data_IF_377717933414
#
_entry.id   IF_377717933414
#
_cell.length_a   1.000
_cell.length_b   1.000
_cell.length_c   1.000
_cell.angle_alpha   90.00
_cell.angle_beta   90.00
_cell.angle_gamma   90.00
#
_symmetry.space_group_name_H-M   'P 1'
#
loop_
_entity.id
_entity.type
_entity.pdbx_description
1 polymer ?
#
# COMPACT_ATOMS: atom_id res chain seq x y z
N UNK A 1 36.84 -77.45 -19.23
CA UNK A 1 35.89 -76.58 -18.47
C UNK A 1 35.81 -74.81 -18.12
N UNK A 2 35.46 -74.57 -18.45
CA UNK A 2 35.14 -72.75 -18.50
C UNK A 2 34.44 -72.19 -17.08
N UNK A 3 35.07 -71.48 -16.31
CA UNK A 3 34.68 -71.08 -15.33
C UNK A 3 34.89 -69.34 -15.31
N UNK A 4 34.35 -68.20 -15.45
CA UNK A 4 34.07 -66.78 -15.72
C UNK A 4 33.88 -65.99 -14.95
N UNK A 5 34.56 -65.36 -14.17
CA UNK A 5 34.54 -64.77 -13.21
C UNK A 5 34.18 -63.71 -13.39
N UNK A 6 33.28 -62.61 -13.83
CA UNK A 6 33.02 -61.24 -13.67
C UNK A 6 33.81 -60.73 -12.63
N UNK A 7 34.34 -59.28 -12.71
CA UNK A 7 34.56 -58.89 -11.77
C UNK A 7 33.90 -57.31 -12.31
N UNK A 8 32.92 -56.91 -11.54
CA UNK A 8 31.77 -55.74 -11.51
C UNK A 8 32.40 -54.63 -10.61
N UNK A 9 33.01 -53.84 -11.00
CA UNK A 9 33.73 -52.70 -10.57
C UNK A 9 32.58 -51.23 -9.97
N UNK A 10 32.02 -51.73 -9.05
CA UNK A 10 30.74 -50.53 -8.61
C UNK A 10 31.68 -49.09 -8.67
N UNK A 11 31.47 -48.47 -9.61
CA UNK A 11 32.18 -46.73 -9.38
C UNK A 11 30.63 -46.16 -8.95
N UNK A 12 31.21 -45.24 -7.66
CA UNK A 12 30.69 -44.53 -6.59
C UNK A 12 30.46 -43.35 -7.35
N UNK A 13 29.76 -42.61 -8.25
CA UNK A 13 29.60 -41.62 -8.27
C UNK A 13 29.25 -41.06 -7.72
N UNK A 14 30.17 -40.17 -6.42
CA UNK A 14 29.31 -39.44 -5.57
C UNK A 14 28.90 -38.42 -6.43
N UNK A 15 27.41 -37.73 -7.17
CA UNK A 15 26.75 -36.69 -7.40
C UNK A 15 26.76 -35.73 -5.94
N UNK A 16 27.92 -34.87 -6.16
CA UNK A 16 27.52 -33.96 -4.84
C UNK A 16 26.41 -33.47 -5.18
N UNK A 17 25.13 -33.54 -4.26
CA UNK A 17 24.17 -32.57 -4.48
C UNK A 17 24.38 -31.66 -4.21
N UNK A 18 24.76 -30.37 -4.95
CA UNK A 18 24.86 -28.86 -4.20
C UNK A 18 23.53 -28.91 -3.60
N UNK A 19 23.81 -28.73 -2.00
CA UNK A 19 22.62 -27.61 -0.88
C UNK A 19 22.50 -26.71 -1.72
N UNK A 20 21.76 -25.88 -2.56
CA UNK A 20 21.33 -24.58 -2.55
C UNK A 20 20.15 -24.85 -1.57
N UNK A 21 20.87 -23.89 -0.44
CA UNK A 21 19.77 -23.29 0.62
C UNK A 21 18.66 -22.77 -0.04
N UNK A 22 17.39 -23.70 -0.13
CA UNK A 22 16.41 -22.83 -0.37
C UNK A 22 16.28 -22.00 0.35
N UNK A 23 16.39 -20.50 -0.02
CA UNK A 23 16.29 -19.58 0.65
C UNK A 23 14.42 -19.33 0.47
N UNK A 24 13.96 -19.19 1.45
CA UNK A 24 12.52 -19.55 1.58
C UNK A 24 11.95 -18.05 1.20
N UNK A 25 12.21 -17.69 0.09
CA UNK A 25 11.89 -16.09 -0.61
C UNK A 25 12.17 -15.17 0.66
N UNK A 26 13.43 -15.39 1.37
CA UNK A 26 13.59 -14.01 2.75
C UNK A 26 14.93 -13.14 1.27
N UNK A 27 14.78 -12.25 1.70
CA UNK A 27 15.09 -11.38 0.90
C UNK A 27 16.73 -11.33 2.06
N UNK A 28 17.90 -11.14 1.13
CA UNK A 28 19.50 -11.14 1.73
C UNK A 28 18.98 -9.74 3.01
N UNK A 29 19.97 -9.77 4.09
CA UNK A 29 19.64 -8.80 4.88
C UNK A 29 21.16 -7.73 4.00
N UNK A 30 20.32 -6.72 3.78
CA UNK A 30 21.37 -5.64 3.15
C UNK A 30 21.18 -4.32 3.82
N UNK A 31 21.72 -4.18 4.71
CA UNK A 31 22.14 -2.71 5.66
C UNK A 31 20.79 -2.23 6.17
N UNK A 32 19.57 -1.95 4.90
CA UNK A 32 18.51 -1.03 4.82
C UNK A 32 17.58 -1.95 5.07
N UNK A 33 17.30 -3.09 5.39
CA UNK A 33 16.07 -3.97 5.10
C UNK A 33 16.18 -4.56 6.57
N UNK A 34 16.62 -4.38 7.64
CA UNK A 34 17.06 -5.42 8.72
C UNK A 34 15.83 -5.37 9.29
N UNK A 35 14.55 -4.70 9.56
CA UNK A 35 13.21 -4.80 10.33
C UNK A 35 12.43 -5.87 9.28
N UNK A 36 12.18 -5.74 7.92
CA UNK A 36 11.43 -6.59 7.05
C UNK A 36 12.11 -8.32 6.85
N UNK A 37 13.56 -8.03 6.91
CA UNK A 37 14.19 -9.34 6.95
C UNK A 37 13.94 -10.15 8.38
N UNK A 38 13.91 -9.37 10.15
CA UNK A 38 13.64 -9.42 10.91
C UNK A 38 12.25 -10.35 10.87
N UNK A 39 11.40 -10.08 10.67
CA UNK A 39 9.92 -10.17 10.45
C UNK A 39 9.87 -11.41 9.76
N UNK A 40 10.80 -11.62 8.31
CA UNK A 40 10.76 -12.96 7.63
C UNK A 40 11.31 -14.39 7.90
N UNK A 41 12.29 -13.69 8.23
CA UNK A 41 12.91 -14.90 9.47
C UNK A 41 12.26 -15.33 10.65
N UNK A 42 11.29 -14.86 11.37
CA UNK A 42 10.86 -15.18 12.62
C UNK A 42 9.99 -15.64 12.10
N UNK A 43 9.09 -15.59 10.84
CA UNK A 43 7.96 -16.29 9.99
C UNK A 43 8.24 -17.41 9.73
N UNK A 44 9.25 -17.70 9.35
CA UNK A 44 9.89 -19.00 8.83
C UNK A 44 10.37 -19.60 9.33
N UNK A 45 11.09 -19.11 9.97
CA UNK A 45 11.59 -20.03 11.10
C UNK A 45 10.21 -20.96 12.38
N UNK A 46 9.62 -19.65 12.06
CA UNK A 46 7.79 -20.48 13.20
C UNK A 46 6.97 -21.39 12.36
N UNK A 47 7.21 -20.90 10.76
CA UNK A 47 6.43 -22.04 10.13
C UNK A 47 6.61 -23.53 10.18
N UNK A 48 8.00 -23.75 10.66
CA UNK A 48 9.10 -24.74 10.48
C UNK A 48 9.23 -25.50 11.78
N UNK A 49 8.51 -24.78 13.14
CA UNK A 49 8.48 -25.13 14.19
C UNK A 49 9.58 -25.22 14.52
N UNK A 50 11.25 -24.46 14.23
CA UNK A 50 12.55 -24.11 14.25
C UNK A 50 12.71 -23.01 15.77
N UNK A 51 11.65 -22.00 16.07
CA UNK A 51 11.68 -20.85 16.42
C UNK A 51 11.75 -21.30 17.97
N UNK A 52 11.81 -22.18 18.58
CA UNK A 52 12.29 -22.69 20.09
C UNK A 52 13.36 -22.22 20.97
N UNK A 53 14.36 -22.14 20.33
CA UNK A 53 15.66 -21.63 20.78
C UNK A 53 15.52 -20.15 20.78
N UNK A 54 14.87 -19.14 19.76
CA UNK A 54 14.72 -17.75 20.14
C UNK A 54 13.51 -17.26 21.22
N UNK A 55 12.92 -18.29 21.34
CA UNK A 55 11.63 -17.88 22.21
C UNK A 55 12.15 -18.42 24.05
N UNK A 56 13.00 -19.30 23.95
CA UNK A 56 13.29 -20.37 25.55
C UNK A 56 14.57 -19.93 25.20
N UNK A 57 15.46 -19.53 26.82
CA UNK A 57 16.39 -20.12 27.39
C UNK A 57 16.98 -21.33 27.33
N UNK A 58 18.12 -21.63 27.07
CA UNK A 58 18.75 -23.08 27.14
C UNK A 58 18.53 -23.62 28.27
N UNK A 59 18.33 -25.20 27.49
CA UNK A 59 17.89 -25.86 29.09
C UNK A 59 18.96 -26.40 29.51
N UNK A 60 19.32 -27.01 31.28
CA UNK A 60 20.64 -27.20 31.43
C UNK A 60 21.14 -28.46 30.94
N UNK A 61 22.34 -28.53 30.16
CA UNK A 61 22.63 -29.52 30.24
C UNK A 61 21.88 -30.97 30.84
N UNK A 62 21.87 -31.61 29.91
CA UNK A 62 21.32 -33.42 30.55
C UNK A 62 23.12 -33.72 31.07
N UNK A 63 22.47 -34.37 32.38
CA UNK A 63 23.99 -35.56 33.16
C UNK A 63 22.92 -36.81 33.64
N UNK A 64 23.43 -37.57 34.13
CA UNK A 64 23.55 -39.54 34.32
C UNK A 64 21.82 -39.10 35.29
N UNK A 65 21.75 -38.26 36.12
CA UNK A 65 20.19 -37.84 36.43
C UNK A 65 19.01 -37.25 35.75
N UNK A 66 19.38 -36.72 34.67
CA UNK A 66 18.56 -36.01 33.89
C UNK A 66 17.57 -37.49 33.40
N UNK A 67 16.13 -36.87 33.35
CA UNK A 67 15.25 -37.60 33.03
C UNK A 67 14.75 -37.53 31.18
N UNK A 68 14.55 -38.61 30.79
CA UNK A 68 14.49 -38.84 29.62
C UNK A 68 13.51 -37.74 28.68
N UNK A 69 12.69 -37.32 29.55
CA UNK A 69 11.81 -35.88 28.89
C UNK A 69 13.09 -34.70 29.24
N UNK A 70 13.93 -34.68 30.23
CA UNK A 70 14.97 -33.46 30.31
C UNK A 70 15.78 -33.95 29.22
N UNK A 71 16.00 -35.08 28.66
CA UNK A 71 16.65 -35.16 27.69
C UNK A 71 16.28 -34.85 26.48
N UNK A 72 15.31 -35.44 26.09
CA UNK A 72 14.59 -34.88 24.84
C UNK A 72 14.20 -33.39 24.32
N UNK A 73 13.81 -32.62 25.78
CA UNK A 73 14.35 -31.01 25.56
C UNK A 73 15.75 -30.25 25.35
N UNK A 74 16.40 -31.08 25.61
CA UNK A 74 17.63 -30.50 25.27
C UNK A 74 17.78 -30.43 24.08
N UNK A 75 17.93 -31.87 23.54
CA UNK A 75 18.09 -32.10 22.42
C UNK A 75 17.11 -31.61 21.02
N UNK A 76 15.99 -31.66 21.53
CA UNK A 76 14.93 -30.21 20.80
C UNK A 76 15.13 -28.91 20.52
N UNK A 77 16.04 -28.04 22.11
CA UNK A 77 16.31 -26.87 21.66
C UNK A 77 17.64 -26.97 21.42
N UNK A 78 18.60 -27.48 21.05
CA UNK A 78 19.63 -27.87 20.19
C UNK A 78 19.84 -27.83 19.14
N UNK A 79 18.86 -29.06 18.56
CA UNK A 79 18.04 -28.52 17.13
C UNK A 79 17.97 -27.94 16.84
N UNK A 80 16.93 -26.98 17.34
CA UNK A 80 16.17 -25.56 17.49
C UNK A 80 17.19 -24.37 17.27
N UNK A 81 18.50 -24.39 18.09
CA UNK A 81 19.14 -23.75 18.24
C UNK A 81 20.31 -23.60 17.11
N UNK A 82 20.75 -24.84 16.54
CA UNK A 82 21.60 -24.90 15.19
C UNK A 82 20.95 -24.94 14.14
N UNK A 83 19.83 -24.78 13.80
CA UNK A 83 18.81 -24.40 12.62
C UNK A 83 18.82 -23.60 12.83
N UNK A 84 18.15 -22.59 13.35
CA UNK A 84 18.54 -21.15 13.58
C UNK A 84 19.66 -19.88 13.32
N UNK A 85 20.53 -20.80 14.09
CA UNK A 85 21.92 -20.43 13.39
C UNK A 85 22.12 -20.32 12.25
N UNK A 86 21.94 -21.66 11.46
CA UNK A 86 22.09 -22.12 10.20
C UNK A 86 21.35 -20.79 9.01
N UNK A 87 20.11 -20.66 9.53
CA UNK A 87 19.01 -19.86 8.86
C UNK A 87 19.43 -18.32 8.53
N UNK A 88 19.55 -17.92 9.64
CA UNK A 88 20.00 -16.43 10.39
C UNK A 88 20.98 -16.65 9.28
N UNK A 89 22.70 -16.79 9.51
CA UNK A 89 23.36 -16.49 8.93
C UNK A 89 23.75 -16.62 7.82
N UNK A 90 23.27 -17.78 7.32
CA UNK A 90 23.16 -17.70 5.71
C UNK A 90 21.90 -16.27 4.95
N UNK A 91 21.24 -16.35 5.79
CA UNK A 91 20.11 -14.74 5.37
C UNK A 91 20.86 -13.84 5.39
N UNK A 92 22.03 -13.44 5.66
CA UNK A 92 22.94 -12.25 5.99
C UNK A 92 23.81 -12.31 4.60
N UNK A 93 23.73 -11.20 3.85
CA UNK A 93 24.51 -10.91 3.02
C UNK A 93 26.40 -10.72 3.02
N UNK A 94 26.78 -11.52 2.65
CA UNK A 94 28.03 -11.87 2.92
C UNK A 94 28.97 -10.62 2.81
N UNK A 95 28.39 -9.79 2.29
CA UNK A 95 29.39 -8.43 2.59
C UNK A 95 29.23 -7.82 3.46
N UNK A 96 28.41 -8.00 4.82
CA UNK A 96 27.98 -7.58 6.34
C UNK A 96 28.33 -8.23 7.02
N UNK A 97 28.02 -9.88 6.71
CA UNK A 97 28.31 -11.07 7.87
C UNK A 97 29.42 -10.92 8.50
N UNK A 98 30.76 -10.68 8.04
CA UNK A 98 31.94 -10.59 8.38
C UNK A 98 31.77 -9.51 9.55
N UNK A 99 30.73 -8.63 9.40
CA UNK A 99 31.41 -7.49 10.80
C UNK A 99 30.41 -7.83 11.54
N UNK A 100 30.01 -8.83 11.83
CA UNK A 100 28.85 -9.26 12.99
C UNK A 100 29.43 -10.44 13.88
N UNK A 101 29.61 -10.21 15.23
CA UNK A 101 30.66 -11.30 16.04
C UNK A 101 29.45 -12.50 16.37
N UNK A 102 30.59 -13.54 16.46
CA UNK A 102 30.22 -15.30 15.89
C UNK A 102 28.95 -14.91 17.35
N UNK A 103 28.39 -16.51 17.54
CA UNK A 103 27.99 -16.98 18.87
C UNK A 103 27.43 -18.45 18.25
N UNK A 104 27.72 -19.75 19.03
CA UNK A 104 26.81 -20.67 19.35
C UNK A 104 25.77 -20.64 19.86
N UNK A 105 25.02 -19.80 20.28
CA UNK A 105 23.52 -19.59 20.70
C UNK A 105 22.68 -18.21 19.45
N UNK A 106 21.43 -18.76 19.24
CA UNK A 106 20.93 -18.11 17.57
C UNK A 106 20.59 -17.14 18.44
N UNK A 107 19.70 -17.11 19.45
CA UNK A 107 18.88 -15.90 20.14
C UNK A 107 19.79 -14.53 20.30
N UNK A 108 21.70 -15.15 20.93
CA UNK A 108 22.48 -14.11 21.23
C UNK A 108 23.39 -13.54 19.56
N UNK A 109 23.15 -14.58 18.70
CA UNK A 109 23.88 -14.18 17.49
C UNK A 109 22.88 -12.89 17.02
N UNK A 110 21.66 -13.71 16.69
CA UNK A 110 20.32 -12.48 16.68
C UNK A 110 20.46 -11.04 16.79
N UNK A 111 20.41 -11.11 18.81
CA UNK A 111 21.04 -9.64 19.12
C UNK A 111 22.47 -9.21 19.02
N UNK A 112 23.75 -9.81 18.56
CA UNK A 112 24.27 -8.85 17.47
C UNK A 112 24.11 -8.84 16.48
N UNK A 113 23.34 -8.98 15.72
CA UNK A 113 22.70 -8.92 14.25
C UNK A 113 21.98 -7.22 14.87
N UNK A 114 21.24 -7.72 15.50
CA UNK A 114 20.46 -6.07 16.04
C UNK A 114 21.22 -5.09 16.64
N UNK A 115 21.78 -5.26 16.74
CA UNK A 115 22.80 -3.97 17.65
C UNK A 115 23.42 -3.44 16.53
N UNK A 116 24.17 -4.32 15.53
CA UNK A 116 24.77 -3.39 14.16
C UNK A 116 23.60 -2.40 13.61
N UNK A 117 22.34 -2.78 13.81
CA UNK A 117 21.68 -2.33 13.03
C UNK A 117 20.54 -1.09 13.80
N UNK A 118 20.83 -0.82 15.14
CA UNK A 118 20.26 0.16 16.09
C UNK A 118 19.75 1.61 15.47
N UNK A 119 21.10 2.14 14.63
CA UNK A 119 21.45 3.18 14.60
C UNK A 119 20.53 3.44 13.14
N UNK A 120 20.75 2.15 12.09
CA UNK A 120 19.92 2.25 10.80
C UNK A 120 17.92 2.50 11.14
N UNK A 121 17.53 1.31 12.25
CA UNK A 121 16.32 1.53 12.60
C UNK A 121 15.80 2.76 13.19
N UNK A 122 16.35 3.73 14.05
CA UNK A 122 15.87 5.04 14.80
C UNK A 122 15.81 5.98 13.24
N UNK A 123 17.33 5.79 11.97
CA UNK A 123 16.76 6.89 11.15
C UNK A 123 15.70 6.29 10.55
N UNK A 124 15.34 4.85 10.15
CA UNK A 124 13.64 4.46 9.11
C UNK A 124 12.52 5.15 10.39
N UNK A 125 12.55 5.17 11.62
CA UNK A 125 11.29 5.12 12.39
C UNK A 125 11.44 6.66 12.19
N UNK A 126 12.28 7.51 12.53
CA UNK A 126 12.03 9.27 12.31
C UNK A 126 11.44 9.49 10.77
N UNK A 127 11.93 8.42 9.80
CA UNK A 127 11.35 8.78 8.29
C UNK A 127 10.45 8.16 8.65
N UNK A 128 9.50 7.22 8.57
CA UNK A 128 8.25 7.03 8.79
C UNK A 128 7.34 7.76 9.91
N UNK A 129 7.52 8.48 10.96
CA UNK A 129 7.17 9.15 11.65
C UNK A 129 6.92 10.38 10.63
N UNK A 130 7.94 11.36 10.26
CA UNK A 130 7.64 12.05 9.32
C UNK A 130 6.58 11.56 8.14
N UNK A 131 6.62 10.70 7.14
CA UNK A 131 5.95 9.92 6.47
C UNK A 131 4.39 10.01 7.06
N UNK A 132 4.54 9.83 7.98
CA UNK A 132 2.81 9.57 8.89
C UNK A 132 2.12 10.82 9.61
N UNK A 133 2.88 11.97 9.82
CA UNK A 133 2.87 13.47 9.50
C UNK A 133 2.69 14.28 8.47
N UNK A 134 3.05 13.78 7.45
CA UNK A 134 2.63 14.35 6.12
C UNK A 134 1.98 13.57 5.24
N UNK A 135 1.82 12.50 5.29
CA UNK A 135 0.88 11.74 4.57
C UNK A 135 -0.86 12.03 4.67
N UNK A 136 -1.24 13.09 3.79
CA UNK A 136 -2.83 13.17 3.73
C UNK A 136 -3.50 12.93 2.90
N UNK A 137 -4.61 12.74 3.23
CA UNK A 137 -5.68 11.68 2.20
C UNK A 137 -5.58 12.91 0.95
N UNK A 138 -5.53 12.25 -0.46
CA UNK A 138 -5.26 12.88 -1.47
C UNK A 138 -6.42 13.37 -2.17
N UNK A 139 -7.75 13.01 -1.45
CA UNK A 139 -8.96 12.64 -1.94
C UNK A 139 -10.00 11.99 -3.13
N UNK A 140 -8.95 11.02 -3.28
CA UNK A 140 -8.56 10.22 -5.12
C UNK A 140 -8.12 8.85 -4.87
N UNK A 141 -7.55 8.58 -3.88
CA UNK A 141 -7.23 7.11 -3.64
C UNK A 141 -8.55 6.74 -2.87
N UNK A 142 -8.31 5.39 -3.06
CA UNK A 142 -9.41 5.07 -1.81
C UNK A 142 -9.12 4.97 -0.41
N UNK A 143 -10.03 5.52 0.15
CA UNK A 143 -9.83 6.29 1.60
C UNK A 143 -9.59 4.89 2.67
N UNK A 144 -9.96 3.82 2.09
CA UNK A 144 -9.63 2.26 3.02
C UNK A 144 -8.35 2.24 2.77
N UNK A 145 -7.65 2.18 1.59
CA UNK A 145 -6.17 2.10 1.54
C UNK A 145 -5.19 3.10 2.14
N UNK A 146 -5.67 4.04 2.47
CA UNK A 146 -5.37 5.32 2.77
C UNK A 146 -4.95 5.24 4.28
N UNK A 147 -6.24 4.03 4.76
CA UNK A 147 -6.51 4.25 6.60
C UNK A 147 -5.23 3.14 6.47
N UNK A 148 -5.47 1.99 5.88
CA UNK A 148 -4.55 0.68 5.52
C UNK A 148 -2.83 1.10 5.92
N UNK A 149 -2.53 1.91 4.93
CA UNK A 149 -1.43 2.57 4.65
C UNK A 149 -1.11 3.46 6.16
N UNK A 150 -2.02 3.78 6.50
CA UNK A 150 -1.83 4.75 8.29
C UNK A 150 -1.41 3.46 9.46
N UNK A 151 -2.31 2.23 9.25
CA UNK A 151 -1.78 1.15 10.24
C UNK A 151 -0.31 0.59 10.27
N UNK A 152 -0.02 0.33 8.56
CA UNK A 152 0.92 -0.29 8.43
C UNK A 152 2.03 0.03 9.05
N UNK A 153 1.97 1.87 9.05
CA UNK A 153 3.06 2.92 9.01
C UNK A 153 3.11 2.25 10.73
N UNK A 154 2.27 2.81 11.65
CA UNK A 154 1.88 2.43 13.10
C UNK A 154 2.15 0.85 13.45
N UNK A 155 1.95 -0.02 12.68
CA UNK A 155 2.74 -1.41 12.68
C UNK A 155 4.03 -1.59 13.14
N UNK A 156 4.81 -1.01 11.63
CA UNK A 156 5.97 -0.87 11.90
C UNK A 156 7.23 -0.46 13.14
N UNK A 157 6.09 1.02 13.62
CA UNK A 157 6.49 2.13 14.24
C UNK A 157 6.48 0.85 15.79
N UNK A 158 5.86 0.13 15.53
CA UNK A 158 5.74 -0.91 17.26
C UNK A 158 6.64 -1.76 17.16
N UNK A 159 6.83 -2.42 15.82
CA UNK A 159 7.76 -3.48 15.71
C UNK A 159 9.56 -3.08 16.26
N UNK A 160 9.37 -1.52 16.14
CA UNK A 160 10.26 -0.74 16.72
C UNK A 160 10.51 -0.53 18.37
N UNK A 161 9.41 -0.79 18.93
CA UNK A 161 9.22 -0.79 20.55
C UNK A 161 8.62 0.46 20.51
N UNK A 162 8.10 1.42 19.35
CA UNK A 162 7.20 2.97 19.21
C UNK A 162 6.04 2.81 19.24
N UNK A 163 5.32 1.98 20.03
CA UNK A 163 4.03 1.52 19.67
C UNK A 163 2.95 2.94 19.71
N UNK A 164 2.33 2.81 19.03
CA UNK A 164 1.23 3.71 18.94
C UNK A 164 -0.62 3.76 19.32
N UNK A 165 -1.39 4.38 20.10
CA UNK A 165 -2.38 3.74 20.98
C UNK A 165 -3.75 4.28 20.04
N UNK A 166 -4.17 2.61 20.12
CA UNK A 166 -5.20 3.25 18.83
C UNK A 166 -5.89 4.01 18.81
N UNK A 167 -6.32 4.93 20.02
CA UNK A 167 -6.84 5.94 20.06
C UNK A 167 -6.13 6.89 19.10
N UNK A 168 -5.04 7.06 19.67
CA UNK A 168 -3.78 8.02 18.73
C UNK A 168 -3.93 8.09 17.22
N UNK A 169 -3.99 6.77 16.70
CA UNK A 169 -4.01 6.68 15.76
C UNK A 169 -5.34 7.31 14.62
N UNK A 170 -6.39 6.96 15.75
CA UNK A 170 -7.92 6.99 14.95
C UNK A 170 -7.43 8.85 15.04
N UNK A 171 -7.61 9.85 16.15
CA UNK A 171 -7.07 10.82 15.78
C UNK A 171 -6.55 11.62 14.47
N UNK A 172 -5.38 10.76 14.76
CA UNK A 172 -4.42 10.96 13.48
C UNK A 172 -4.93 11.04 12.46
N UNK A 173 -5.52 9.98 12.00
CA UNK A 173 -6.28 9.53 10.75
C UNK A 173 -7.45 11.06 10.15
N UNK A 174 -8.20 10.85 11.35
CA UNK A 174 -8.92 11.99 11.30
C UNK A 174 -8.28 13.50 10.77
N UNK A 175 -7.25 13.78 11.51
CA UNK A 175 -6.31 14.84 11.17
C UNK A 175 -5.92 14.81 9.68
N UNK A 176 -5.74 13.88 9.09
CA UNK A 176 -4.94 14.00 7.58
C UNK A 176 -6.32 13.73 6.92
N UNK A 177 -7.21 14.06 6.92
CA UNK A 177 -8.74 13.56 5.78
C UNK A 177 -8.76 15.47 5.61
N UNK A 178 -9.30 15.14 3.89
CA UNK A 178 -9.07 16.76 3.46
C UNK A 178 -10.19 17.64 3.85
N UNK A 179 -10.39 18.92 3.82
CA UNK A 179 -11.09 19.90 4.13
C UNK A 179 -12.49 19.39 3.66
N UNK A 180 -12.55 18.54 2.78
CA UNK A 180 -13.99 18.13 2.50
C UNK A 180 -14.57 17.37 3.08
N UNK A 181 -14.17 16.70 3.98
CA UNK A 181 -14.54 15.32 5.24
C UNK A 181 -14.73 16.53 6.62
N UNK A 182 -14.59 17.95 6.59
CA UNK A 182 -15.10 18.82 7.31
C UNK A 182 -16.55 18.76 7.98
N UNK A 183 -17.64 18.16 7.18
CA UNK A 183 -18.84 18.10 7.97
C UNK A 183 -18.83 16.81 9.23
N UNK A 184 -18.06 15.97 8.39
CA UNK A 184 -16.85 14.43 8.99
C UNK A 184 -16.74 14.21 10.23
N UNK A 185 -15.65 15.26 10.18
CA UNK A 185 -14.71 15.58 11.06
C UNK A 185 -15.37 16.65 12.28
N UNK A 186 -16.30 17.47 11.91
CA UNK A 186 -17.45 17.74 12.64
C UNK A 186 -18.46 16.44 14.26
N UNK A 187 -19.34 16.18 13.11
CA UNK A 187 -19.74 14.96 13.64
C UNK A 187 -18.95 13.68 14.96
N UNK A 188 -17.55 13.47 14.35
CA UNK A 188 -16.94 13.08 15.11
C UNK A 188 -16.29 13.36 16.12
N UNK A 189 -16.12 14.66 16.44
CA UNK A 189 -15.95 15.27 17.66
C UNK A 189 -16.78 15.95 18.28
N UNK A 190 -17.58 15.82 17.88
CA UNK A 190 -19.19 15.95 18.82
C UNK A 190 -19.77 14.48 19.26
N UNK A 191 -19.18 13.15 18.80
CA UNK A 191 -19.74 12.25 20.06
C UNK A 191 -18.56 11.63 21.13
N UNK A 192 -19.08 11.71 22.12
CA UNK A 192 -18.54 11.23 23.52
C UNK A 192 -17.65 9.76 23.46
N UNK A 193 -17.93 9.02 22.01
CA UNK A 193 -17.58 7.60 21.97
C UNK A 193 -16.50 7.67 21.75
N UNK A 194 -15.13 6.46 21.44
CA UNK A 194 -14.21 6.44 21.01
C UNK A 194 -14.57 5.47 19.88
N UNK A 195 -14.32 6.02 18.88
CA UNK A 195 -14.43 4.88 17.29
C UNK A 195 -12.81 3.84 18.08
N UNK A 196 -13.00 2.57 17.30
CA UNK A 196 -12.08 1.82 17.23
C UNK A 196 -11.90 2.24 15.51
N UNK A 197 -10.69 1.44 14.83
CA UNK A 197 -9.95 1.27 13.64
C UNK A 197 -11.47 0.59 13.32
N UNK A 198 -12.10 -0.02 13.10
CA UNK A 198 -12.52 -0.98 12.33
C UNK A 198 -14.72 0.04 12.21
N UNK A 199 -14.82 0.54 12.93
CA UNK A 199 -15.61 1.70 13.12
C UNK A 199 -15.41 2.78 12.55
N UNK A 200 -13.59 3.73 12.48
CA UNK A 200 -13.63 3.99 11.41
C UNK A 200 -13.24 4.12 10.26
N UNK A 201 -12.73 3.16 9.82
CA UNK A 201 -12.94 2.57 8.39
C UNK A 201 -14.20 2.62 7.78
N UNK A 202 -15.60 1.73 8.70
CA UNK A 202 -16.56 2.14 7.98
C UNK A 202 -17.38 3.14 7.81
N UNK A 203 -17.37 4.41 8.99
CA UNK A 203 -17.67 5.72 8.79
C UNK A 203 -16.55 6.59 7.76
N UNK A 204 -15.46 6.10 7.29
CA UNK A 204 -15.16 6.79 6.21
C UNK A 204 -14.98 6.43 5.07
N UNK A 205 -15.30 5.63 5.11
CA UNK A 205 -15.85 4.71 3.78
C UNK A 205 -17.18 5.29 3.02
N UNK A 206 -18.23 4.99 4.09
CA UNK A 206 -19.53 5.78 3.90
C UNK A 206 -19.04 7.30 3.71
N UNK A 207 -19.04 7.99 3.92
CA UNK A 207 -18.35 9.03 3.48
C UNK A 207 -17.78 9.25 2.55
N UNK A 208 -17.09 8.44 1.97
CA UNK A 208 -16.27 8.83 0.90
C UNK A 208 -17.19 8.38 -0.16
N UNK A 209 -17.95 7.98 0.02
CA UNK A 209 -19.36 7.35 -1.06
C UNK A 209 -20.27 8.62 -1.28
N UNK A 210 -20.72 9.09 -0.07
CA UNK A 210 -21.59 10.25 -0.07
C UNK A 210 -21.07 10.96 -0.77
N UNK A 211 -19.31 11.24 -0.55
CA UNK A 211 -18.92 12.67 -1.09
C UNK A 211 -19.07 12.45 -2.64
N UNK A 212 -18.84 11.04 -3.13
CA UNK A 212 -19.25 10.95 -4.81
C UNK A 212 -19.90 10.85 -5.27
N UNK A 213 -21.29 10.58 -4.11
CA UNK A 213 -22.63 10.48 -4.98
C UNK A 213 -22.91 12.00 -4.92
N UNK A 214 -22.70 13.04 -4.25
CA UNK A 214 -22.81 14.72 -4.40
C UNK A 214 -21.74 15.30 -5.35
N UNK A 215 -20.90 14.54 -5.91
CA UNK A 215 -20.09 15.00 -7.28
C UNK A 215 -20.20 13.99 -8.58
N UNK A 216 -21.66 13.93 -8.50
CA UNK A 216 -21.85 13.26 -10.30
C UNK A 216 -20.66 13.80 -10.94
N UNK A 217 -20.26 12.33 -11.69
CA UNK A 217 -19.05 12.60 -12.93
C UNK A 217 -19.60 13.79 -13.95
N UNK A 218 -18.53 14.40 -14.26
CA UNK A 218 -18.89 15.72 -15.76
C UNK A 218 -18.43 14.56 -16.31
N UNK A 219 -18.16 13.35 -16.50
CA UNK A 219 -17.76 12.05 -16.94
C UNK A 219 -18.42 11.68 -18.30
N UNK A 220 -19.37 12.91 -18.91
CA UNK A 220 -20.21 12.06 -20.07
C UNK A 220 -19.38 13.36 -21.70
N UNK A 221 -18.55 13.75 -21.32
CA UNK A 221 -17.92 14.48 -22.63
C UNK A 221 -16.29 14.18 -22.99
N UNK A 222 -15.67 13.45 -23.30
CA UNK A 222 -14.25 12.77 -23.63
C UNK A 222 -13.84 12.05 -24.82
N UNK A 223 -15.16 11.57 -25.22
CA UNK A 223 -14.93 10.85 -26.52
C UNK A 223 -14.73 11.99 -27.44
N UNK A 224 -13.26 12.11 -27.23
CA UNK A 224 -12.37 12.78 -28.61
C UNK A 224 -12.98 13.49 -29.48
N UNK A 225 -13.17 14.71 -29.74
CA UNK A 225 -13.13 15.56 -31.29
C UNK A 225 -11.49 14.95 -31.52
N UNK A 226 -11.49 14.28 -32.49
CA UNK A 226 -10.19 14.33 -33.46
C UNK A 226 -10.54 14.83 -34.53
N UNK A 227 -10.38 16.09 -34.53
CA UNK A 227 -10.65 17.52 -35.86
C UNK A 227 -10.41 16.20 -37.57
N UNK A 228 -11.24 16.11 -37.48
CA UNK A 228 -10.98 16.42 -39.71
C UNK A 228 -9.92 17.62 -39.86
N UNK A 229 -9.00 17.30 -40.33
CA UNK A 229 -7.86 17.68 -41.76
C UNK A 229 -8.43 17.46 -42.97
N UNK A 230 -8.09 17.84 -43.77
CA UNK A 230 -8.49 17.97 -45.04
C UNK A 230 -6.96 17.31 -45.84
N UNK A 231 -7.16 16.59 -46.85
CA UNK A 231 -5.84 16.39 -47.76
C UNK A 231 -6.25 14.89 -48.54
N UNK A 232 -5.62 15.37 -49.59
CA UNK A 232 -6.56 14.80 -50.98
C UNK A 232 -5.56 13.55 -51.32
N UNK A 233 -6.36 12.51 -51.97
CA UNK A 233 -5.76 11.56 -53.20
C UNK A 233 -6.69 10.71 -53.59
N UNK A 234 -6.62 10.26 -54.86
CA UNK A 234 -7.48 9.19 -55.74
C UNK A 234 -7.99 7.81 -55.28
N UNK A 235 -9.26 7.53 -55.89
CA UNK A 235 -9.34 5.32 -56.29
C UNK A 235 -10.15 5.57 -55.90
N UNK A 236 -10.77 4.55 -56.47
CA UNK A 236 -12.36 4.03 -57.01
C UNK A 236 -12.91 2.95 -56.29
N UNK A 237 -13.89 2.70 -56.23
CA UNK A 237 -14.93 1.56 -55.22
C UNK A 237 -15.93 1.72 -55.32
N UNK A 238 -17.08 0.96 -56.09
CA UNK A 238 -18.65 1.05 -55.91
C UNK A 238 -19.08 0.24 -54.90
N UNK A 239 -19.86 0.46 -54.21
CA UNK A 239 -20.75 -0.54 -53.24
C UNK A 239 -21.72 0.04 -52.40
N UNK A 240 -22.70 -0.93 -52.89
CA UNK A 240 -24.04 -0.30 -52.93
C UNK A 240 -25.10 -0.32 -51.34
N UNK A 241 -25.99 0.78 -50.78
CA UNK A 241 -26.92 0.93 -50.12
C UNK A 241 -27.25 -0.43 -49.05
N UNK A 242 -27.24 -0.03 -47.75
CA UNK A 242 -28.81 0.04 -46.67
C UNK A 242 -28.81 0.59 -45.72
N UNK A 243 -29.54 1.32 -45.85
CA UNK A 243 -30.37 2.39 -44.68
C UNK A 243 -31.33 1.19 -43.90
N UNK A 244 -30.69 1.44 -42.64
CA UNK A 244 -32.04 1.28 -41.62
C UNK A 244 -32.50 2.29 -40.54
N UNK A 245 -33.28 3.09 -40.24
CA UNK A 245 -33.10 3.86 -39.21
C UNK A 245 -33.86 4.10 -37.98
N UNK A 246 -33.48 5.07 -37.41
CA UNK A 246 -33.43 5.51 -35.89
C UNK A 246 -34.05 6.67 -35.54
N UNK A 247 -35.53 6.74 -35.77
CA UNK A 247 -36.06 8.72 -35.61
C UNK A 247 -35.62 8.95 -34.24
N UNK A 248 -35.51 9.88 -34.07
CA UNK A 248 -36.12 10.99 -32.61
C UNK A 248 -35.89 11.27 -31.45
N UNK A 249 -35.45 12.21 -31.05
CA UNK A 249 -35.82 13.69 -30.75
C UNK A 249 -35.04 14.65 -30.15
N UNK A 250 -35.10 15.55 -31.26
CA UNK A 250 -34.92 16.99 -30.83
C UNK A 250 -35.50 17.72 -29.44
N UNK A 251 -34.78 17.87 -27.97
CA UNK A 251 -35.70 18.60 -26.88
C UNK A 251 -34.87 19.71 -27.03
N UNK A 252 -35.89 20.64 -27.63
CA UNK A 252 -35.07 22.49 -27.27
C UNK A 252 -34.67 22.60 -25.69
N UNK A 253 -33.72 22.80 -25.57
CA UNK A 253 -33.49 23.29 -24.13
C UNK A 253 -33.51 24.96 -24.02
N UNK A 254 -34.54 24.91 -23.83
CA UNK A 254 -34.66 26.62 -23.55
C UNK A 254 -33.54 27.55 -22.78
N UNK A 255 -33.96 28.79 -22.57
CA UNK A 255 -32.65 30.12 -21.66
C UNK A 255 -32.24 29.42 -21.00
N UNK A 256 -30.50 28.79 -20.41
CA UNK A 256 -30.09 28.45 -18.72
C UNK A 256 -28.97 30.05 -18.97
N UNK A 257 -28.79 29.98 -17.72
CA UNK A 257 -28.18 30.86 -17.11
C UNK A 257 -26.80 30.62 -16.60
N UNK A 258 -25.66 30.37 -17.28
CA UNK A 258 -24.66 29.73 -16.38
C UNK A 258 -24.19 30.43 -14.90
N UNK A 259 -24.58 31.40 -14.44
CA UNK A 259 -24.41 31.99 -13.46
C UNK A 259 -25.01 31.85 -12.04
N UNK A 260 -26.14 31.92 -11.95
CA UNK A 260 -27.19 31.62 -11.17
C UNK A 260 -27.47 29.99 -10.99
N UNK A 261 -27.31 29.28 -12.39
CA UNK A 261 -27.42 27.99 -12.73
C UNK A 261 -29.17 27.53 -12.77
N UNK A 262 -30.18 28.54 -13.06
CA UNK A 262 -31.02 27.97 -13.38
C UNK A 262 -31.49 28.49 -14.58
N UNK A 263 -32.43 27.59 -15.15
CA UNK A 263 -33.43 27.30 -16.83
C UNK A 263 -34.20 28.77 -16.02
N UNK A 264 -34.66 29.44 -17.81
CA UNK A 264 -35.69 30.44 -17.76
C UNK A 264 -35.21 31.87 -18.25
N UNK A 265 -34.09 32.47 -18.17
CA UNK A 265 -33.31 33.18 -18.33
C UNK A 265 -31.68 33.10 -19.17
N UNK A 266 -31.04 33.74 -19.70
CA UNK A 266 -30.08 33.85 -19.90
C UNK A 266 -29.17 34.70 -18.71
N UNK A 267 -27.83 34.66 -18.66
CA UNK A 267 -27.00 34.96 -17.94
C UNK A 267 -27.04 36.80 -17.65
N UNK A 268 -27.18 37.48 -18.96
CA UNK A 268 -27.07 39.04 -19.39
C UNK A 268 -28.55 39.09 -18.58
N UNK A 269 -29.57 38.55 -18.44
CA UNK A 269 -30.93 38.69 -17.39
C UNK A 269 -31.03 38.56 -16.20
N UNK A 270 -29.81 37.85 -16.00
CA UNK A 270 -29.92 37.37 -13.93
C UNK A 270 -29.63 38.80 -13.43
N UNK A 271 -31.17 38.62 -12.47
CA UNK A 271 -30.41 39.78 -11.53
C UNK A 271 -29.38 39.41 -10.58
N UNK A 272 -29.14 38.48 -10.21
CA UNK A 272 -28.22 38.09 -9.40
C UNK A 272 -26.29 38.61 -10.28
N UNK A 273 -26.57 38.55 -11.35
CA UNK A 273 -25.06 38.61 -12.05
C UNK A 273 -25.21 40.08 -11.72
N UNK A 274 -26.35 40.75 -12.51
CA UNK A 274 -25.74 42.07 -12.22
C UNK A 274 -25.62 42.80 -11.14
N UNK A 275 -26.33 42.96 -9.67
CA UNK A 275 -25.92 42.66 -8.16
C UNK A 275 -24.48 42.47 -7.99
N UNK A 276 -24.12 41.58 -8.68
CA UNK A 276 -22.83 41.23 -8.44
C UNK A 276 -21.46 42.11 -9.60
N UNK A 277 -22.00 42.86 -10.44
CA UNK A 277 -20.66 43.51 -11.12
C UNK A 277 -21.44 44.78 -10.36
N UNK A 278 -22.37 45.21 -10.17
CA UNK A 278 -22.72 46.68 -9.34
C UNK A 278 -21.38 46.53 -8.10
N UNK A 279 -21.71 45.53 -7.34
CA UNK A 279 -20.80 45.39 -5.86
C UNK A 279 -19.28 44.67 -6.67
N UNK A 280 -19.23 44.67 -7.89
CA UNK A 280 -17.65 44.47 -8.43
C UNK A 280 -16.76 45.99 -8.96
N UNK A 281 -18.14 46.99 -9.08
CA UNK A 281 -17.58 48.20 -9.74
C UNK A 281 -17.52 48.02 -11.13
N UNK A 282 -18.33 46.81 -11.91
CA UNK A 282 -17.70 46.75 -13.01
C UNK A 282 -19.42 47.06 -13.75
N UNK A 283 -18.91 48.18 -15.17
CA UNK A 283 -20.37 48.26 -15.52
C UNK A 283 -20.13 47.31 -16.82
N UNK A 284 -21.94 46.91 -16.75
CA UNK A 284 -22.85 46.01 -17.44
C UNK A 284 -22.75 46.60 -18.59
N UNK A 285 -21.90 46.01 -19.90
CA UNK A 285 -22.12 46.75 -21.23
C UNK A 285 -23.12 45.47 -21.99
N UNK A 286 -24.45 45.71 -22.45
CA UNK A 286 -25.25 44.89 -23.28
C UNK A 286 -25.18 44.66 -24.68
N UNK A 287 -23.81 45.60 -25.23
CA UNK A 287 -24.03 45.08 -26.28
C UNK A 287 -22.83 44.09 -27.12
N UNK A 288 -22.11 43.57 -25.98
CA UNK A 288 -20.76 42.65 -26.42
C UNK A 288 -21.76 41.28 -26.66
N UNK A 289 -21.70 41.44 -28.44
CA UNK A 289 -21.97 40.30 -28.70
C UNK A 289 -23.33 40.14 -30.20
N UNK A 290 -23.71 41.53 -29.81
CA UNK A 290 -24.35 41.86 -31.20
C UNK A 290 -23.48 42.56 -32.25
N UNK A 291 -23.55 41.60 -33.60
CA UNK A 291 -23.05 41.87 -34.85
C UNK A 291 -24.11 43.15 -35.22
N UNK A 292 -23.46 43.95 -35.63
CA UNK A 292 -24.40 45.03 -36.65
C UNK A 292 -24.68 44.32 -38.11
N UNK A 293 -26.40 44.58 -38.03
CA UNK A 293 -27.15 44.27 -39.38
C UNK A 293 -26.02 45.69 -40.24
N UNK A 294 -25.57 45.09 -41.04
CA UNK A 294 -25.43 46.21 -42.41
C UNK A 294 -26.27 45.87 -43.63
N UNK A 295 -27.55 46.48 -44.14
CA UNK A 295 -27.61 46.50 -45.23
C UNK A 295 -27.22 45.98 -46.47
#
# INVERSE_FOLDING_TARGET
MASSSSSSKFGFSSTASTFTPHNYGIEPLNGTNFSTWRESIKLSLGMMDLDQALRMDPPGAPNDESTVEQKRSYEQWERSNRMCLMVIKNSISVAIRGAIPDSENAKTYLEYVEEQFKGTSKAYASTLILKMLTNKYDGVSGIREHIMKMSDMSNKLKSMDMEISEGFLVHFIMTSLPASYGPFKINYNTQKEKWTMSELIAMCVQEEERLKAERPDVAHLTTTNSKKRKGNRQGGGKGNISKVPKIGASVNSGPYCKFCRFKGHYQRECPKFKAWLTKKGISFNPDIGKKAKSD
#
